data_IF_656236574968
#
_entry.id   IF_656236574968
#
_cell.length_a   1.000
_cell.length_b   1.000
_cell.length_c   1.000
_cell.angle_alpha   90.00
_cell.angle_beta   90.00
_cell.angle_gamma   90.00
#
_symmetry.space_group_name_H-M   'P 1'
#
loop_
_entity.id
_entity.type
_entity.pdbx_description
1 polymer ?
#
# COMPACT_ATOMS: atom_id res chain seq x y z
N UNK A 1 0.16 -22.93 8.18
CA UNK A 1 1.72 -23.18 7.91
C UNK A 1 1.70 -21.64 7.55
N UNK A 2 2.51 -21.27 8.72
CA UNK A 2 3.55 -20.33 8.15
C UNK A 2 4.36 -20.40 7.23
N UNK A 3 4.36 -20.03 6.08
CA UNK A 3 5.68 -19.73 5.31
C UNK A 3 6.86 -19.32 5.77
N UNK A 4 8.03 -19.31 6.14
CA UNK A 4 9.02 -18.32 6.89
C UNK A 4 9.57 -18.67 5.27
N UNK A 5 9.45 -17.37 4.56
CA UNK A 5 10.40 -17.03 3.42
C UNK A 5 11.75 -16.37 3.74
N UNK A 6 12.57 -17.29 3.30
CA UNK A 6 13.95 -16.16 3.57
C UNK A 6 13.13 -14.76 2.65
N UNK A 7 13.99 -13.98 3.24
CA UNK A 7 13.60 -12.49 2.32
C UNK A 7 14.62 -12.58 0.66
N UNK A 8 14.01 -12.89 0.18
CA UNK A 8 13.88 -12.59 -1.33
C UNK A 8 13.83 -11.47 -1.65
N UNK A 9 14.95 -10.96 -2.22
CA UNK A 9 14.82 -9.76 -2.55
C UNK A 9 13.59 -9.35 -3.69
N UNK A 10 12.64 -8.04 -3.25
CA UNK A 10 11.86 -8.22 -4.17
C UNK A 10 11.88 -6.63 -4.78
N UNK A 11 11.55 -6.16 -5.95
CA UNK A 11 11.74 -4.51 -6.23
C UNK A 11 10.80 -3.72 -5.93
N UNK A 12 9.69 -3.85 -5.80
CA UNK A 12 8.87 -3.13 -5.09
C UNK A 12 8.87 -3.61 -3.22
N UNK A 13 8.61 -2.09 -2.80
CA UNK A 13 8.45 -2.24 -1.03
C UNK A 13 7.46 -2.74 -0.38
N UNK A 14 7.26 -2.99 0.52
CA UNK A 14 6.31 -3.13 1.17
C UNK A 14 5.42 -2.11 1.13
N UNK A 15 5.48 -0.86 1.09
CA UNK A 15 4.89 0.49 1.82
C UNK A 15 3.92 0.19 -0.31
N UNK A 16 4.80 0.18 -0.81
CA UNK A 16 4.47 0.19 -2.57
C UNK A 16 3.23 -1.02 -2.44
N UNK A 17 3.66 -2.17 -2.28
CA UNK A 17 2.33 -2.85 -2.76
C UNK A 17 1.22 -2.95 -1.37
N UNK A 18 2.13 -2.26 -0.35
CA UNK A 18 0.19 -2.02 0.83
C UNK A 18 -0.45 -0.79 0.20
N UNK A 19 0.29 0.16 -0.30
CA UNK A 19 -0.47 1.14 -1.34
C UNK A 19 -1.46 0.73 -2.60
N UNK A 20 -0.61 -0.16 -3.06
CA UNK A 20 -1.25 -0.76 -4.53
C UNK A 20 -1.97 -1.30 -4.46
N UNK A 21 -2.13 -2.46 -3.14
CA UNK A 21 -3.63 -3.28 -2.46
C UNK A 21 -4.21 -2.07 -2.36
N UNK A 22 -4.51 -0.78 -1.53
CA UNK A 22 -5.62 -0.27 -1.11
C UNK A 22 -6.28 1.00 -2.34
N UNK A 23 -5.47 0.92 -3.27
CA UNK A 23 -6.23 1.88 -4.61
C UNK A 23 -7.40 0.65 -5.11
N UNK A 24 -6.90 -0.46 -5.12
CA UNK A 24 -7.98 -1.68 -5.66
C UNK A 24 -8.92 -2.04 -4.05
N UNK A 25 -8.55 -2.23 -3.12
CA UNK A 25 -9.33 -2.46 -2.28
C UNK A 25 -9.63 -2.01 -1.25
N UNK A 26 -10.22 -0.14 -1.22
CA UNK A 26 -10.55 0.75 -0.58
C UNK A 26 -11.12 0.45 0.91
N UNK A 27 -11.69 -0.71 1.12
CA UNK A 27 -12.59 -1.22 2.10
C UNK A 27 -11.92 -2.16 3.22
N UNK A 28 -10.91 -2.74 2.51
CA UNK A 28 -9.98 -4.10 2.76
C UNK A 28 -9.70 -3.53 4.38
N UNK A 29 -9.98 -4.40 5.56
CA UNK A 29 -8.87 -4.68 6.68
C UNK A 29 -7.57 -4.85 6.63
N UNK A 30 -6.83 -4.12 7.74
CA UNK A 30 -5.35 -4.53 7.39
C UNK A 30 -5.17 -5.98 8.20
N UNK A 31 -6.03 -6.66 8.31
CA UNK A 31 -5.71 -8.12 8.46
C UNK A 31 -5.91 -8.83 7.13
N UNK A 32 -6.76 -8.31 6.06
CA UNK A 32 -6.74 -8.54 4.60
C UNK A 32 -5.53 -8.45 4.26
N UNK A 33 -5.20 -7.44 3.95
CA UNK A 33 -4.04 -6.51 3.35
C UNK A 33 -2.56 -7.69 3.75
N UNK A 34 -2.32 -7.49 5.00
CA UNK A 34 -1.23 -8.73 5.54
C UNK A 34 -1.12 -9.88 4.92
N UNK A 35 -2.56 -10.40 5.30
CA UNK A 35 -2.60 -11.51 4.65
C UNK A 35 -2.32 -12.01 2.99
N UNK A 36 -2.67 -10.52 2.19
CA UNK A 36 -2.73 -10.53 0.75
C UNK A 36 -0.65 -10.17 0.30
N UNK A 37 -0.46 -9.59 1.01
CA UNK A 37 1.13 -8.87 0.67
C UNK A 37 2.03 -9.85 1.57
N UNK A 38 1.68 -11.00 2.25
CA UNK A 38 2.49 -11.83 3.06
C UNK A 38 3.49 -11.06 4.30
N UNK A 39 2.82 -10.14 4.84
CA UNK A 39 3.25 -9.04 6.37
C UNK A 39 2.71 -9.91 7.62
N UNK A 40 3.46 -9.35 8.73
CA UNK A 40 2.32 -9.43 9.71
C UNK A 40 1.40 -8.12 9.90
N UNK A 41 0.11 -8.66 10.48
CA UNK A 41 -1.05 -7.04 10.35
C UNK A 41 -0.29 -5.93 11.35
N UNK A 42 0.64 -6.29 12.17
CA UNK A 42 1.44 -4.78 13.08
C UNK A 42 2.19 -4.29 11.38
N UNK A 43 3.36 -5.12 10.99
CA UNK A 43 3.77 -4.21 10.07
C UNK A 43 2.52 -3.59 9.11
N UNK A 44 1.87 -3.83 8.60
CA UNK A 44 0.30 -3.64 7.75
C UNK A 44 0.07 -1.98 8.20
N UNK A 45 -0.18 -2.35 10.00
CA UNK A 45 -0.85 -1.24 10.54
C UNK A 45 0.68 -0.18 10.55
N UNK A 46 1.64 -0.29 10.49
CA UNK A 46 2.97 0.68 10.75
C UNK A 46 2.98 0.98 9.22
N UNK A 47 2.76 0.78 8.52
CA UNK A 47 2.36 0.87 7.00
C UNK A 47 1.53 1.97 6.31
N UNK A 48 0.48 1.88 6.86
CA UNK A 48 -0.62 2.20 6.56
C UNK A 48 -0.54 3.59 7.27
N UNK A 49 0.15 3.64 8.87
CA UNK A 49 0.29 5.11 9.55
C UNK A 49 1.19 5.70 8.55
N UNK A 50 2.43 5.16 7.98
CA UNK A 50 3.44 5.95 7.53
C UNK A 50 2.94 6.75 6.22
N UNK A 51 2.20 5.64 5.59
CA UNK A 51 1.23 6.43 4.18
C UNK A 51 0.35 7.52 4.88
N UNK A 52 -0.73 7.42 5.90
CA UNK A 52 -1.41 8.39 6.14
C UNK A 52 -0.62 9.66 6.69
N UNK A 53 0.24 9.26 7.66
CA UNK A 53 1.44 10.61 7.95
C UNK A 53 1.50 11.23 6.67
N UNK A 54 2.74 10.70 5.51
CA UNK A 54 2.90 11.17 4.00
C UNK A 54 1.72 11.67 3.43
N UNK A 55 0.49 11.49 3.86
CA UNK A 55 -0.12 12.22 2.48
C UNK A 55 -1.04 10.80 1.79
N UNK A 56 -0.43 9.88 1.73
CA UNK A 56 -0.54 9.47 0.39
C UNK A 56 -2.31 8.58 0.24
N UNK A 57 -2.67 8.49 1.37
CA UNK A 57 -3.93 7.80 1.79
C UNK A 57 -4.64 8.56 3.11
N UNK A 58 -5.81 8.96 2.96
CA UNK A 58 -6.32 8.59 3.88
C UNK A 58 -7.71 8.06 4.25
N UNK A 59 -7.86 7.98 5.74
CA UNK A 59 -8.64 6.79 6.25
C UNK A 59 -10.28 7.61 7.20
N UNK A 60 -10.95 7.19 6.13
CA UNK A 60 -12.73 7.18 6.47
C UNK A 60 -13.08 6.42 7.50
N UNK A 61 -13.79 6.66 8.58
CA UNK A 61 -14.39 5.75 9.52
C UNK A 61 -15.96 5.81 8.79
N UNK A 62 -16.53 4.97 8.38
CA UNK A 62 -17.64 4.54 7.41
C UNK A 62 -18.02 3.28 8.85
N UNK A 63 -18.97 3.75 10.11
CA UNK A 63 -19.21 3.05 11.37
C UNK A 63 -18.50 2.29 11.58
N UNK A 64 -18.40 1.06 11.27
CA UNK A 64 -17.57 0.02 11.88
C UNK A 64 -16.24 -0.43 11.04
N UNK A 65 -16.31 -0.05 10.08
CA UNK A 65 -15.65 -0.20 8.78
C UNK A 65 -14.37 0.88 8.14
N UNK A 66 -12.97 1.01 8.21
CA UNK A 66 -12.37 2.11 7.84
C UNK A 66 -12.51 1.72 6.56
N UNK A 67 -12.73 3.07 5.56
CA UNK A 67 -12.18 3.37 3.93
C UNK A 67 -11.04 4.08 3.50
N UNK A 68 -10.45 3.60 2.82
CA UNK A 68 -9.32 4.02 2.49
C UNK A 68 -9.21 4.98 1.15
N UNK A 69 -8.90 6.52 1.16
CA UNK A 69 -8.66 6.79 -0.20
C UNK A 69 -7.44 7.24 -0.67
N UNK A 70 -6.64 6.79 -1.58
CA UNK A 70 -5.68 6.87 -1.82
C UNK A 70 -5.45 8.09 -2.70
N UNK A 71 -4.40 9.17 -2.64
CA UNK A 71 -4.55 10.24 -3.52
C UNK A 71 -3.30 10.15 -4.74
N UNK A 72 -3.43 9.61 -5.68
CA UNK A 72 -2.05 9.76 -6.64
C UNK A 72 -1.83 10.56 -7.05
N UNK A 73 -2.09 11.60 -6.87
CA UNK A 73 -1.35 12.86 -7.38
C UNK A 73 -0.35 13.84 -6.41
N UNK A 74 0.22 12.55 -5.77
CA UNK A 74 1.64 12.67 -4.81
C UNK A 74 3.07 11.79 -5.31
N UNK A 75 3.65 12.80 -5.91
CA UNK A 75 4.76 11.75 -6.40
C UNK A 75 5.38 10.92 -5.63
N UNK A 76 6.22 10.13 -6.13
CA UNK A 76 6.97 9.41 -5.55
C UNK A 76 8.23 9.69 -4.13
N UNK A 77 7.96 9.12 -3.26
CA UNK A 77 9.19 9.35 -2.22
C UNK A 77 10.80 9.09 -2.70
N UNK A 78 10.99 9.73 -3.57
CA UNK A 78 12.74 9.31 -4.69
C UNK A 78 13.21 10.37 -4.54
N UNK A 79 14.05 10.99 -3.69
CA UNK A 79 15.13 11.80 -4.38
C UNK A 79 15.52 12.63 -5.54
N UNK A 80 15.68 11.23 -6.51
CA UNK A 80 15.86 11.17 -7.67
C UNK A 80 15.07 10.85 -8.94
N UNK A 81 13.50 11.32 -8.43
CA UNK A 81 12.16 10.81 -9.10
C UNK A 81 10.63 11.02 -8.68
N UNK A 82 11.37 13.03 -8.66
CA UNK A 82 10.31 13.63 -7.89
C UNK A 82 9.14 13.73 -8.96
N UNK A 83 9.49 13.44 -10.61
CA UNK A 83 8.14 13.76 -11.23
C UNK A 83 7.32 12.44 -11.83
N UNK A 84 7.95 11.46 -10.89
CA UNK A 84 6.91 10.28 -11.26
C UNK A 84 5.79 9.44 -10.21
N UNK A 85 4.17 9.76 -10.57
CA UNK A 85 3.05 10.30 -9.72
C UNK A 85 2.87 8.91 -9.07
N UNK A 86 2.43 8.55 -7.88
CA UNK A 86 1.89 7.26 -7.49
C UNK A 86 1.12 6.66 -8.57
N UNK A 87 0.35 7.55 -9.31
CA UNK A 87 -0.49 6.98 -10.29
C UNK A 87 0.12 5.59 -11.11
N UNK A 88 0.93 6.76 -11.97
CA UNK A 88 1.95 5.75 -12.78
C UNK A 88 2.39 4.78 -12.36
N UNK A 89 3.38 4.67 -11.24
CA UNK A 89 3.48 3.05 -10.22
C UNK A 89 2.22 1.95 -10.33
N UNK A 90 1.22 2.99 -10.09
CA UNK A 90 0.03 1.84 -9.72
C UNK A 90 -0.73 1.56 -11.41
N UNK A 91 -0.74 2.14 -12.16
CA UNK A 91 -0.90 1.69 -13.32
C UNK A 91 0.35 0.50 -13.80
N UNK A 92 1.50 0.87 -13.60
CA UNK A 92 2.53 -0.05 -14.40
C UNK A 92 2.33 -1.38 -13.25
N UNK A 93 1.82 -1.71 -12.20
CA UNK A 93 1.38 -2.81 -11.72
C UNK A 93 0.44 -3.47 -11.58
N UNK A 94 -0.58 -2.90 -12.32
CA UNK A 94 -1.98 -3.22 -12.67
C UNK A 94 -2.29 -3.72 -13.79
N UNK A 95 -1.56 -3.69 -15.07
CA UNK A 95 -1.66 -3.96 -16.36
C UNK A 95 -1.81 -5.60 -16.37
N UNK A 96 -3.45 -5.61 -16.57
CA UNK A 96 -3.94 -6.63 -16.91
C UNK A 96 -3.76 -6.71 -18.19
N UNK A 97 -2.97 -7.44 -19.05
CA UNK A 97 -2.65 -7.45 -20.91
C UNK A 97 -3.81 -8.52 -20.81
#
# INVERSE_FOLDING_TARGET
MQQSQSPQWTFITNHGLVLSYISHNPTSTAREIANYIGVTERTTHKIIADLESAGYIERNKIGRRNVYSVDPQLPLRHHTKTDIMVEDLLESLTSEK
#
